data_IF_728189059485
#
_entry.id   IF_728189059485
#
_cell.length_a   1.000
_cell.length_b   1.000
_cell.length_c   1.000
_cell.angle_alpha   90.00
_cell.angle_beta   90.00
_cell.angle_gamma   90.00
#
_symmetry.space_group_name_H-M   'P 1'
#
loop_
_entity.id
_entity.type
_entity.pdbx_description
1 polymer ?
#
# COMPACT_ATOMS: atom_id res chain seq x y z
N UNK A 1 -12.49 -19.22 2.25
CA UNK A 1 -12.77 -18.06 1.54
C UNK A 1 -13.12 -16.69 1.93
N UNK A 2 -12.30 -15.59 2.11
CA UNK A 2 -12.63 -14.70 2.46
C UNK A 2 -13.45 -13.76 1.76
N UNK A 3 -14.39 -12.73 1.88
CA UNK A 3 -15.05 -11.48 1.44
C UNK A 3 -13.93 -10.95 0.84
N UNK A 4 -14.14 -9.68 -0.26
CA UNK A 4 -13.40 -8.74 -0.47
C UNK A 4 -13.02 -7.43 0.39
N UNK A 5 -14.41 -7.49 1.84
CA UNK A 5 -14.07 -6.60 2.58
C UNK A 5 -13.43 -7.29 3.88
N UNK A 6 -13.37 -8.63 4.18
CA UNK A 6 -12.17 -9.20 4.82
C UNK A 6 -10.49 -8.97 4.10
N UNK A 7 -10.57 -9.26 2.81
CA UNK A 7 -9.08 -9.15 2.17
C UNK A 7 -8.98 -7.79 2.21
N UNK A 8 -9.64 -6.71 2.35
CA UNK A 8 -9.24 -5.22 2.46
C UNK A 8 -8.51 -5.33 3.82
N UNK A 9 -9.40 -5.81 4.66
CA UNK A 9 -9.51 -5.17 6.29
C UNK A 9 -7.96 -6.14 6.62
N UNK A 10 -7.39 -7.37 6.05
CA UNK A 10 -6.99 -7.93 6.62
C UNK A 10 -5.49 -7.88 6.15
N UNK A 11 -5.50 -7.15 4.83
CA UNK A 11 -4.07 -6.37 3.97
C UNK A 11 -3.87 -5.10 4.80
N UNK A 12 -4.81 -4.70 5.23
CA UNK A 12 -4.10 -3.11 5.84
C UNK A 12 -3.86 -3.32 7.37
N UNK A 13 -4.14 -4.74 8.24
CA UNK A 13 -3.85 -5.16 9.29
C UNK A 13 -2.16 -5.91 9.42
N UNK A 14 -2.25 -6.50 8.35
CA UNK A 14 -0.35 -6.95 7.90
C UNK A 14 0.04 -5.31 7.79
N UNK A 15 -0.12 -4.28 6.97
CA UNK A 15 0.65 -3.43 6.94
C UNK A 15 0.55 -2.70 8.19
N UNK A 16 -0.07 -2.62 8.98
CA UNK A 16 0.23 -2.26 10.51
C UNK A 16 1.25 -2.77 10.96
N UNK A 17 1.08 -4.44 11.34
CA UNK A 17 1.99 -5.35 12.01
C UNK A 17 3.11 -5.37 11.15
N UNK A 18 3.49 -4.89 10.23
CA UNK A 18 4.46 -5.06 9.81
C UNK A 18 5.38 -3.79 9.97
N UNK A 19 4.91 -2.70 10.00
CA UNK A 19 5.34 -0.97 10.41
C UNK A 19 5.73 -1.22 11.69
N UNK A 20 4.61 -1.85 12.76
CA UNK A 20 4.93 -2.03 14.54
C UNK A 20 6.36 -2.95 14.62
N UNK A 21 6.63 -4.00 14.09
CA UNK A 21 7.40 -5.29 13.90
C UNK A 21 8.78 -4.92 13.50
N UNK A 22 9.04 -4.52 12.33
CA UNK A 22 10.42 -4.06 11.18
C UNK A 22 10.77 -2.51 11.33
N UNK A 23 10.65 -1.96 12.17
CA UNK A 23 10.88 -0.54 11.92
C UNK A 23 12.34 -0.28 11.16
N UNK A 24 13.29 -1.41 12.12
CA UNK A 24 14.83 -1.49 12.44
C UNK A 24 14.97 -2.25 10.99
N UNK A 25 14.29 -3.15 10.07
CA UNK A 25 14.58 -4.03 9.02
C UNK A 25 14.02 -3.33 7.78
N UNK A 26 13.97 -1.95 7.81
CA UNK A 26 13.80 -1.09 6.75
C UNK A 26 12.98 -1.84 5.13
N UNK A 27 14.46 -2.53 4.94
CA UNK A 27 14.47 -3.28 3.36
C UNK A 27 13.38 -4.05 3.78
N UNK A 28 13.45 -5.06 4.70
CA UNK A 28 12.24 -6.09 4.55
C UNK A 28 11.00 -5.54 5.01
N UNK A 29 10.68 -4.12 5.78
CA UNK A 29 9.47 -3.92 5.76
C UNK A 29 8.84 -3.06 4.58
N UNK A 30 9.93 -2.31 3.84
CA UNK A 30 9.64 -1.99 2.57
C UNK A 30 8.74 -3.41 1.74
N UNK A 31 9.49 -4.19 1.07
CA UNK A 31 8.48 -5.07 0.56
C UNK A 31 7.96 -5.61 1.35
N UNK A 32 7.59 -6.06 2.18
CA UNK A 32 6.39 -6.24 3.11
C UNK A 32 5.06 -5.63 2.68
N UNK A 33 5.22 -4.25 2.90
CA UNK A 33 4.93 -3.12 3.31
C UNK A 33 4.09 -2.88 1.26
N UNK A 34 4.80 -3.18 0.78
CA UNK A 34 4.45 -2.90 -1.15
C UNK A 34 3.83 -4.21 -1.51
N UNK A 35 4.44 -5.58 -1.25
CA UNK A 35 3.35 -6.34 -0.82
C UNK A 35 1.95 -6.90 -0.57
N UNK A 36 1.52 -5.95 0.50
CA UNK A 36 0.26 -6.05 1.01
C UNK A 36 -0.29 -4.68 0.65
N UNK A 37 0.22 -3.54 0.35
CA UNK A 37 -0.78 -2.19 -0.33
C UNK A 37 -0.90 -3.01 -2.13
N UNK A 38 -0.24 -3.89 -2.63
CA UNK A 38 -0.82 -4.47 -3.55
C UNK A 38 -2.46 -5.39 -3.42
N UNK A 39 -2.07 -6.03 -2.07
CA UNK A 39 -3.34 -6.68 -2.19
C UNK A 39 -4.36 -5.55 -1.61
N UNK A 40 -4.32 -4.60 -0.98
CA UNK A 40 -5.03 -3.83 -0.11
C UNK A 40 -6.01 -2.99 -1.61
N UNK A 41 -5.17 -3.22 -2.75
CA UNK A 41 -5.45 -2.22 -3.49
C UNK A 41 -6.15 -3.41 -4.65
N UNK A 42 -5.97 -4.66 -4.71
CA UNK A 42 -6.52 -5.63 -5.61
C UNK A 42 -7.78 -5.69 -4.90
N UNK A 43 -8.26 -6.02 -3.76
CA UNK A 43 -9.48 -5.89 -2.68
C UNK A 43 -10.12 -4.44 -2.98
N UNK A 44 -9.27 -3.54 -3.28
CA UNK A 44 -10.31 -1.99 -3.54
C UNK A 44 -10.88 -2.01 -5.01
N UNK A 45 -10.04 -2.60 -5.84
CA UNK A 45 -10.56 -3.05 -7.38
C UNK A 45 -11.86 -3.66 -7.05
N UNK A 46 -11.49 -5.18 -6.80
CA UNK A 46 -12.55 -6.11 -6.34
C UNK A 46 -14.15 -5.23 -6.39
N UNK A 47 -13.85 -4.75 -4.73
CA UNK A 47 -15.11 -3.93 -4.48
C UNK A 47 -15.44 -2.90 -4.74
N UNK A 48 -14.79 -1.91 -5.72
CA UNK A 48 -14.99 -1.06 -6.77
C UNK A 48 -15.74 -1.71 -7.78
N UNK A 49 -15.27 -2.62 -8.47
CA UNK A 49 -15.95 -3.75 -10.07
C UNK A 49 -17.31 -4.51 -9.44
N UNK A 50 -17.49 -5.39 -8.21
CA UNK A 50 -18.66 -6.00 -7.76
C UNK A 50 -19.74 -4.99 -7.00
N UNK A 51 -19.34 -3.33 -6.84
CA UNK A 51 -20.25 -2.83 -5.70
C UNK A 51 -20.73 -3.35 -4.60
N UNK A 52 -19.86 -4.47 -4.28
CA UNK A 52 -20.34 -4.87 -2.68
C UNK A 52 -18.92 -5.62 -2.38
N UNK A 53 -18.64 -5.41 -0.72
CA UNK A 53 -17.41 -5.88 -0.31
C UNK A 53 -17.95 -7.17 0.33
N UNK A 54 -19.06 -7.66 0.28
CA UNK A 54 -19.42 -9.20 0.88
C UNK A 54 -19.34 -9.99 0.11
N UNK A 55 -19.05 -10.25 -1.20
CA UNK A 55 -18.67 -10.95 -2.26
C UNK A 55 -17.72 -12.04 -2.08
N UNK A 56 -17.16 -13.13 -2.25
CA UNK A 56 -15.76 -13.91 -1.87
C UNK A 56 -15.03 -12.77 -3.20
N UNK A 57 -13.72 -12.76 -2.39
CA UNK A 57 -12.85 -12.18 -3.43
C UNK A 57 -12.01 -13.47 -4.08
N UNK A 58 -11.86 -12.89 -5.50
CA UNK A 58 -11.21 -13.58 -6.48
C UNK A 58 -10.37 -12.98 -7.33
N UNK A 59 -8.67 -13.59 -6.94
CA UNK A 59 -7.80 -12.80 -7.76
C UNK A 59 -8.25 -12.83 -9.34
N UNK A 60 -8.75 -13.68 -10.08
CA UNK A 60 -9.25 -14.02 -11.50
C UNK A 60 -10.04 -12.84 -11.98
N UNK A 61 -11.02 -12.14 -11.12
CA UNK A 61 -11.43 -10.56 -10.83
C UNK A 61 -11.36 -9.00 -11.25
N UNK A 62 -9.91 -9.37 -10.41
CA UNK A 62 -8.82 -8.36 -10.85
C UNK A 62 -8.79 -8.00 -11.66
N UNK A 63 -8.56 -8.58 -12.60
CA UNK A 63 -7.83 -7.90 -14.34
C UNK A 63 -9.17 -7.15 -14.72
N UNK A 64 -10.57 -7.80 -14.56
CA UNK A 64 -11.99 -7.00 -15.29
C UNK A 64 -11.85 -5.36 -14.59
N UNK A 65 -11.89 -5.78 -12.83
CA UNK A 65 -11.86 -4.83 -11.83
C UNK A 65 -10.91 -3.60 -12.57
N UNK A 66 -9.68 -3.66 -12.85
CA UNK A 66 -8.79 -2.78 -13.28
C UNK A 66 -9.19 -1.93 -14.42
N UNK A 67 -10.12 -2.77 -15.46
CA UNK A 67 -10.57 -1.64 -16.52
C UNK A 67 -11.69 -0.94 -16.06
N UNK A 68 -12.65 -1.57 -15.56
CA UNK A 68 -13.92 -0.93 -15.09
C UNK A 68 -12.94 0.82 -13.79
N UNK A 69 -12.11 0.23 -13.29
CA UNK A 69 -11.56 1.58 -12.51
C UNK A 69 -10.86 2.65 -13.69
N UNK A 70 -9.95 1.85 -13.90
CA UNK A 70 -8.85 2.75 -15.29
C UNK A 70 -9.80 3.59 -15.96
N UNK A 71 -11.12 3.68 -15.80
CA UNK A 71 -12.67 3.59 -17.36
C UNK A 71 -12.89 5.00 -16.52
N UNK A 72 -13.67 5.09 -15.06
CA UNK A 72 -13.63 5.94 -13.94
C UNK A 72 -12.12 7.41 -13.66
N UNK A 73 -12.58 8.26 -14.04
CA UNK A 73 -11.44 9.00 -13.72
C UNK A 73 -11.26 9.32 -12.29
N UNK A 74 -11.87 9.43 -11.31
CA UNK A 74 -11.71 9.35 -9.77
C UNK A 74 -11.57 7.84 -9.25
N UNK A 75 -11.76 6.75 -9.77
CA UNK A 75 -11.06 5.19 -9.68
C UNK A 75 -9.60 4.94 -10.61
N UNK A 76 -9.16 5.65 -11.05
CA UNK A 76 -8.30 5.54 -12.09
C UNK A 76 -6.80 5.89 -11.66
N UNK A 77 -6.99 6.16 -10.23
CA UNK A 77 -5.93 6.14 -9.24
C UNK A 77 -5.52 5.18 -9.00
N UNK A 78 -6.40 4.29 -8.36
CA UNK A 78 -6.27 2.47 -8.44
C UNK A 78 -5.60 1.64 -9.08
N UNK A 79 -6.14 1.97 -10.72
CA UNK A 79 -5.02 1.14 -11.87
C UNK A 79 -3.72 1.59 -11.67
N UNK A 80 -3.50 3.09 -11.84
CA UNK A 80 -1.96 3.61 -11.88
C UNK A 80 -1.34 3.30 -11.01
N UNK A 81 -2.02 3.52 -9.58
CA UNK A 81 -1.35 2.61 -7.96
C UNK A 81 -0.77 1.18 -8.62
N UNK A 82 -1.81 0.26 -8.63
CA UNK A 82 -1.74 -0.64 -8.79
C UNK A 82 -0.48 -0.84 -9.93
N UNK A 83 -0.52 -0.45 -11.00
CA UNK A 83 1.08 -0.60 -12.38
C UNK A 83 2.29 -0.38 -11.59
N UNK A 84 2.11 0.71 -10.65
CA UNK A 84 3.37 1.17 -10.52
C UNK A 84 4.09 -0.34 -9.02
N UNK A 85 2.73 -0.67 -8.47
CA UNK A 85 3.15 -1.42 -7.55
C UNK A 85 3.64 -2.57 -7.93
N UNK A 86 3.36 -3.14 -9.47
CA UNK A 86 3.31 -4.71 -10.00
C UNK A 86 4.58 -4.18 -10.30
N UNK A 87 4.88 -3.10 -11.04
CA UNK A 87 6.36 -3.10 -11.53
C UNK A 87 7.54 -2.78 -10.41
N UNK A 88 6.74 -2.74 -9.16
CA UNK A 88 7.93 -2.82 -8.19
C UNK A 88 8.32 -4.22 -7.81
N UNK A 89 7.19 -5.04 -7.99
CA UNK A 89 7.00 -6.42 -6.88
C UNK A 89 7.71 -7.57 -8.00
N UNK A 90 8.14 -7.18 -9.08
CA UNK A 90 9.00 -8.10 -10.04
C UNK A 90 10.18 -8.76 -9.97
N UNK A 91 10.67 -7.24 -9.21
CA UNK A 91 12.07 -7.27 -9.34
C UNK A 91 12.50 -7.79 -7.42
N UNK A 92 12.19 -8.12 -7.15
CA UNK A 92 11.87 -8.22 -5.53
C UNK A 92 12.95 -9.69 -4.62
N UNK A 93 13.40 -10.27 -6.30
CA UNK A 93 13.85 -11.83 -5.66
C UNK A 93 15.30 -11.22 -5.77
N UNK A 94 16.39 -10.33 -6.27
CA UNK A 94 17.00 -9.93 -5.83
C UNK A 94 17.62 -8.76 -5.20
N UNK A 95 17.16 -8.26 -4.68
CA UNK A 95 17.74 -7.09 -3.52
C UNK A 95 16.90 -5.64 -3.01
N UNK A 96 16.52 -5.34 -1.84
CA UNK A 96 15.72 -4.41 -1.11
C UNK A 96 15.61 -3.24 -1.58
N UNK A 97 17.00 -2.96 -2.48
CA UNK A 97 17.23 -1.18 -3.03
C UNK A 97 16.09 -0.67 -3.85
N UNK A 98 15.43 -1.38 -4.74
CA UNK A 98 14.28 -1.09 -5.62
C UNK A 98 12.70 -0.70 -4.90
N UNK A 99 12.66 -1.22 -3.71
CA UNK A 99 11.33 -1.29 -2.55
C UNK A 99 12.02 -0.17 -2.25
N UNK A 100 13.21 0.26 -1.23
CA UNK A 100 13.34 1.08 -0.43
C UNK A 100 13.37 2.61 -1.35
N UNK A 101 13.87 2.82 -2.63
CA UNK A 101 13.64 3.77 -3.42
C UNK A 101 11.88 4.39 -3.58
N UNK A 102 11.12 3.22 -4.44
CA UNK A 102 9.61 3.34 -4.05
C UNK A 102 9.36 4.03 -2.53
N UNK A 103 9.34 3.32 -1.92
CA UNK A 103 9.09 3.85 -0.35
C UNK A 103 9.79 5.52 -0.32
N UNK A 104 10.77 5.33 -0.74
CA UNK A 104 11.70 6.85 0.03
C UNK A 104 11.07 8.20 -1.33
N UNK A 105 11.23 8.07 -2.80
CA UNK A 105 10.71 8.70 -3.54
C UNK A 105 8.95 8.94 -3.35
N UNK A 106 8.14 8.35 -3.00
CA UNK A 106 6.94 8.48 -2.82
C UNK A 106 6.06 8.70 -1.54
N UNK A 107 6.38 7.69 -0.52
CA UNK A 107 5.98 7.84 0.69
C UNK A 107 6.49 8.60 1.57
N UNK A 108 7.91 8.49 2.26
CA UNK A 108 8.65 9.13 3.09
C UNK A 108 8.82 10.41 3.38
N UNK A 109 9.10 11.06 1.72
CA UNK A 109 9.38 12.03 1.54
C UNK A 109 7.53 13.03 1.94
N UNK A 110 6.67 12.32 1.87
CA UNK A 110 5.23 13.01 2.14
C UNK A 110 4.46 12.64 3.32
N UNK A 111 5.07 11.72 4.11
CA UNK A 111 4.76 11.56 5.42
C UNK A 111 5.89 11.61 6.59
N UNK A 112 6.77 11.98 6.68
CA UNK A 112 8.10 11.80 7.28
C UNK A 112 7.91 13.57 7.31
N UNK A 113 7.58 14.56 6.61
CA UNK A 113 7.59 15.91 6.49
C UNK A 113 6.54 16.12 7.26
N UNK A 114 5.35 15.19 7.42
CA UNK A 114 4.34 15.45 8.47
C UNK A 114 4.60 15.12 9.67
N UNK A 115 5.28 13.75 10.33
CA UNK A 115 5.45 13.44 11.50
C UNK A 115 6.71 14.36 12.08
N UNK A 116 7.68 14.88 11.21
CA UNK A 116 8.84 15.57 12.15
C UNK A 116 8.64 17.12 12.58
N UNK A 117 7.15 17.41 12.04
CA UNK A 117 6.55 19.08 12.87
C UNK A 117 5.88 18.29 13.94
N UNK A 118 5.95 17.83 14.53
CA UNK A 118 4.49 17.66 15.31
C UNK A 118 5.42 17.06 17.15
N UNK A 119 6.84 17.77 17.21
CA UNK A 119 7.93 16.90 18.60
C UNK A 119 8.97 17.78 18.44
N UNK A 120 9.17 18.89 17.76
CA UNK A 120 10.30 19.88 17.64
C UNK A 120 10.02 21.22 18.30
N UNK A 121 9.74 21.79 19.14
CA UNK A 121 9.01 22.85 19.60
C UNK A 121 8.82 22.97 21.32
N UNK A 122 9.32 22.44 21.95
CA UNK A 122 9.21 22.90 23.56
C UNK A 122 10.19 21.91 23.88
N UNK A 123 11.98 22.42 24.40
CA UNK A 123 12.44 22.24 25.37
C UNK A 123 13.83 23.04 25.14
N UNK A 124 14.06 24.10 25.91
CA UNK A 124 15.49 24.40 26.32
C UNK A 124 16.23 25.34 25.17
N UNK A 125 15.58 26.68 25.38
CA UNK A 125 16.97 27.95 25.33
C UNK A 125 16.58 29.35 26.25
N UNK A 126 16.47 29.40 27.13
CA UNK A 126 16.20 30.52 28.10
C UNK A 126 17.76 30.50 29.35
N UNK A 127 19.01 30.85 28.95
CA UNK A 127 19.36 31.25 29.58
C UNK A 127 18.82 32.68 30.43
#
# INVERSE_FOLDING_TARGET
MSTIDQQIYDADNVIVRNIEALTDQRDLLSQNVLSQLRNLVEGLVARAHQGTGANTFRQSDVGAGLDIVRADARLNVLSRFHHRLQGSTSHYVLGGDPSERLMRGQFLNRWWATGDAGVRTTVGQRT
#
